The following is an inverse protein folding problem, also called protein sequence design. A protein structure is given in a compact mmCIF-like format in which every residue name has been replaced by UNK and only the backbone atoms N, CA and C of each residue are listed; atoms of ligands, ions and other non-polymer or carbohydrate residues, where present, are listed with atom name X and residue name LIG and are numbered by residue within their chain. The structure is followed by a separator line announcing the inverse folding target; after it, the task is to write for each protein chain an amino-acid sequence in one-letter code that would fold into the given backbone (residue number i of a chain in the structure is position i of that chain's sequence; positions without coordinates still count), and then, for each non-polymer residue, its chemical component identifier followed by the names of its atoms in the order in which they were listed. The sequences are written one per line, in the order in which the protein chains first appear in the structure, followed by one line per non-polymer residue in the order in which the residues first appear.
data_IF_739441270986
#
_entry.id   IF_739441270986
#
_cell.length_a   1.000
_cell.length_b   1.000
_cell.length_c   1.000
_cell.angle_alpha   90.00
_cell.angle_beta   90.00
_cell.angle_gamma   90.00
#
_symmetry.space_group_name_H-M   'P 1'
#
loop_
_entity.id
_entity.type
_entity.pdbx_description
1 polymer ?
#
# COMPACT_ATOMS: atom_id res chain seq x y z
N UNK A 1 6.53 -6.18 -33.35
CA UNK A 1 5.26 -5.84 -32.75
C UNK A 1 3.76 -5.37 -33.20
N UNK A 2 2.49 -6.05 -33.70
CA UNK A 2 1.80 -4.64 -34.38
C UNK A 2 1.47 -3.84 -33.05
N UNK A 3 0.90 -2.61 -33.17
CA UNK A 3 0.06 -2.10 -32.59
C UNK A 3 -1.20 -2.98 -31.11
N UNK A 4 -1.90 -3.56 -32.40
CA UNK A 4 -2.96 -4.66 -32.14
C UNK A 4 -2.27 -5.87 -30.58
N UNK A 5 -1.12 -5.85 -31.64
CA UNK A 5 -0.74 -7.48 -30.44
C UNK A 5 -0.31 -6.75 -28.95
N UNK A 6 0.46 -5.57 -29.27
CA UNK A 6 0.74 -4.55 -27.32
C UNK A 6 -0.52 -4.18 -26.54
N UNK A 7 -2.15 -4.10 -27.69
CA UNK A 7 -3.00 -3.50 -27.19
C UNK A 7 -3.71 -4.72 -26.31
N UNK A 8 -3.44 -5.95 -26.74
CA UNK A 8 -4.19 -6.98 -26.13
C UNK A 8 -3.28 -7.87 -25.16
N UNK A 9 -2.59 -7.84 -25.21
CA UNK A 9 -1.52 -8.14 -23.64
C UNK A 9 -1.82 -6.86 -22.48
N UNK A 10 -2.22 -5.77 -22.79
CA UNK A 10 -2.77 -4.55 -21.68
C UNK A 10 -4.25 -5.16 -21.40
N UNK A 11 -5.39 -5.81 -22.42
CA UNK A 11 -6.40 -5.97 -21.92
C UNK A 11 -6.42 -7.36 -21.17
N UNK A 12 -6.33 -7.72 -21.21
CA UNK A 12 -6.32 -9.12 -20.18
C UNK A 12 -5.79 -8.39 -18.95
N UNK A 13 -4.80 -7.18 -18.23
CA UNK A 13 -4.32 -6.87 -17.13
C UNK A 13 -5.33 -6.25 -16.70
N UNK A 14 -6.20 -7.05 -16.45
CA UNK A 14 -7.72 -5.95 -15.77
C UNK A 14 -7.79 -6.46 -13.96
N UNK A 15 -6.78 -6.54 -13.67
CA UNK A 15 -7.22 -6.78 -12.04
C UNK A 15 -7.88 -5.59 -10.82
N UNK A 16 -7.91 -4.54 -11.33
CA UNK A 16 -8.72 -3.57 -10.80
C UNK A 16 -10.57 -3.45 -11.35
N UNK A 17 -11.06 -4.63 -11.72
CA UNK A 17 -11.93 -4.26 -11.94
C UNK A 17 -12.41 -3.53 -10.91
N UNK A 18 -13.03 -2.20 -11.06
CA UNK A 18 -13.77 -1.24 -10.18
C UNK A 18 -14.98 -1.69 -10.05
N UNK A 19 -15.19 -2.14 -8.89
CA UNK A 19 -16.21 -2.23 -8.52
C UNK A 19 -17.12 -0.99 -8.60
N UNK A 20 -17.87 -0.47 -9.07
CA UNK A 20 -18.94 0.85 -8.93
C UNK A 20 -19.62 0.63 -7.44
N UNK A 21 -18.94 0.51 -6.25
CA UNK A 21 -20.03 0.05 -5.06
C UNK A 21 -21.27 0.82 -5.01
N UNK A 22 -22.50 0.91 -5.07
CA UNK A 22 -23.67 0.82 -4.29
C UNK A 22 -23.13 1.88 -3.31
N UNK A 23 -23.87 3.55 -3.05
CA UNK A 23 -23.53 4.24 -2.21
C UNK A 23 -23.51 3.52 -0.59
N UNK A 24 -24.37 2.38 -0.31
CA UNK A 24 -24.59 1.52 0.91
C UNK A 24 -23.84 0.21 1.20
N UNK A 25 -22.66 0.29 0.26
CA UNK A 25 -21.90 -1.39 1.13
C UNK A 25 -20.80 -0.43 1.84
N UNK A 26 -20.96 -1.32 2.91
CA UNK A 26 -19.34 -1.23 3.62
C UNK A 26 -17.76 -1.49 3.41
N UNK A 27 -17.33 -1.01 2.92
CA UNK A 27 -16.38 -1.09 1.75
C UNK A 27 -14.70 -1.01 2.55
N UNK A 28 -14.30 -2.63 2.57
CA UNK A 28 -13.22 -3.09 3.57
C UNK A 28 -12.18 -3.42 2.70
N UNK A 29 -12.26 -3.13 1.44
CA UNK A 29 -11.24 -3.81 0.23
C UNK A 29 -9.66 -3.30 -0.58
N UNK A 30 -9.79 -2.05 -0.14
CA UNK A 30 -8.62 -0.99 -0.48
C UNK A 30 -8.13 -0.13 0.47
N UNK A 31 -8.19 -0.80 1.53
CA UNK A 31 -7.07 -0.40 2.87
C UNK A 31 -6.94 1.11 2.97
N UNK A 32 -8.53 2.26 2.32
CA UNK A 32 -8.65 3.54 2.98
C UNK A 32 -8.45 3.56 4.06
N UNK A 33 -8.91 4.58 4.88
CA UNK A 33 -9.18 5.06 5.78
C UNK A 33 -10.72 4.72 5.92
N UNK A 34 -10.66 4.27 7.46
CA UNK A 34 -12.17 4.30 8.32
C UNK A 34 -12.53 5.38 8.37
N UNK A 35 -12.21 6.34 9.09
CA UNK A 35 -12.56 7.72 9.10
C UNK A 35 -12.48 8.55 8.14
N UNK A 36 -13.44 9.56 7.60
CA UNK A 36 -13.64 10.40 6.27
C UNK A 36 -12.28 11.68 7.02
N UNK A 37 -12.17 12.90 5.84
CA UNK A 37 -11.69 14.24 6.78
C UNK A 37 -12.73 14.81 6.97
N UNK A 38 -12.50 15.24 8.63
CA UNK A 38 -13.26 16.06 9.61
C UNK A 38 -14.09 17.26 8.27
N UNK A 39 -15.08 18.00 8.62
CA UNK A 39 -15.48 19.03 7.61
C UNK A 39 -14.65 20.39 8.06
N UNK A 40 -14.06 20.70 9.02
CA UNK A 40 -13.49 22.05 9.41
C UNK A 40 -11.96 21.51 8.95
N UNK A 41 -11.49 20.35 8.97
CA UNK A 41 -10.03 20.29 7.75
C UNK A 41 -10.19 20.59 6.53
N UNK A 42 -11.38 19.94 5.94
CA UNK A 42 -11.70 20.18 4.71
C UNK A 42 -11.70 21.81 4.55
N UNK A 43 -12.14 22.64 4.80
CA UNK A 43 -12.23 23.86 5.56
C UNK A 43 -11.80 24.61 4.86
N UNK A 44 -10.40 23.86 6.20
CA UNK A 44 -8.78 24.88 6.03
C UNK A 44 -8.37 24.26 4.69
N UNK A 45 -8.85 23.15 4.04
CA UNK A 45 -7.78 23.57 3.03
C UNK A 45 -8.52 24.06 1.60
N UNK A 46 -10.17 24.27 1.65
CA UNK A 46 -10.84 25.09 0.48
C UNK A 46 -10.53 26.18 0.57
N UNK A 47 -10.36 26.82 2.41
CA UNK A 47 -9.88 28.36 2.30
C UNK A 47 -8.53 28.89 1.86
N UNK A 48 -7.71 28.27 2.31
CA UNK A 48 -6.22 27.71 1.54
C UNK A 48 -6.14 27.76 -0.41
N UNK A 49 -7.00 26.91 -0.58
CA UNK A 49 -6.93 26.69 -2.08
C UNK A 49 -7.72 27.90 -2.93
N UNK A 50 -8.90 28.50 -2.17
CA UNK A 50 -9.14 29.82 -2.81
C UNK A 50 -8.64 31.07 -2.64
N UNK A 51 -7.62 31.32 -2.30
CA UNK A 51 -6.85 31.85 -2.13
C UNK A 51 -5.59 31.62 -2.99
N UNK A 52 -5.29 30.59 -3.52
CA UNK A 52 -4.00 30.12 -4.20
C UNK A 52 -4.51 30.89 -5.92
N UNK A 53 -3.32 31.39 -6.56
CA UNK A 53 -3.42 31.26 -8.30
C UNK A 53 -3.66 30.13 -8.92
N UNK A 54 -4.64 29.83 -9.41
CA UNK A 54 -5.00 28.60 -9.82
C UNK A 54 -4.37 28.43 -11.44
N UNK A 55 -4.36 29.94 -11.91
CA UNK A 55 -3.97 29.79 -13.88
C UNK A 55 -2.70 29.88 -13.29
N UNK A 56 -1.55 29.48 -12.72
CA UNK A 56 -0.22 29.31 -11.80
C UNK A 56 -0.09 27.61 -12.55
N UNK A 57 1.00 27.08 -12.66
CA UNK A 57 1.42 26.21 -12.67
C UNK A 57 2.14 26.16 -10.55
N UNK A 58 1.89 24.99 -9.94
CA UNK A 58 2.34 24.96 -8.98
C UNK A 58 3.89 25.21 -8.68
N UNK A 59 4.55 25.26 -7.71
CA UNK A 59 5.94 25.25 -7.54
C UNK A 59 6.52 23.61 -7.23
N UNK A 60 7.74 23.03 -8.42
CA UNK A 60 7.84 22.04 -8.60
C UNK A 60 8.86 21.43 -7.43
N UNK A 61 9.29 22.98 -6.66
CA UNK A 61 9.81 22.97 -5.24
C UNK A 61 9.31 23.51 -4.25
N UNK A 62 8.21 23.05 -3.58
CA UNK A 62 7.40 23.81 -2.83
C UNK A 62 8.49 23.73 -1.35
N UNK A 63 8.93 24.36 -1.37
CA UNK A 63 9.88 24.54 0.30
C UNK A 63 8.85 24.39 1.22
N UNK A 64 7.53 25.04 1.55
CA UNK A 64 7.19 24.77 2.79
C UNK A 64 6.57 23.23 3.02
N UNK A 65 6.14 22.75 2.04
CA UNK A 65 5.75 21.25 1.90
C UNK A 65 7.00 20.25 1.84
N UNK A 66 8.10 20.56 1.66
CA UNK A 66 9.09 20.05 1.67
C UNK A 66 10.04 20.11 3.22
N UNK A 67 9.84 21.43 3.80
CA UNK A 67 10.31 21.21 5.10
C UNK A 67 9.21 20.66 6.59
N UNK A 68 8.14 21.01 6.00
CA UNK A 68 7.37 20.41 6.90
C UNK A 68 7.25 18.49 6.38
N UNK A 69 7.55 17.89 5.36
CA UNK A 69 7.93 16.57 5.45
C UNK A 69 9.25 15.96 5.61
N UNK A 70 10.20 16.75 6.04
CA UNK A 70 11.35 16.91 6.31
C UNK A 70 11.32 16.85 8.05
N UNK A 71 10.51 17.57 8.52
CA UNK A 71 10.65 17.60 9.88
C UNK A 71 9.66 16.55 10.08
N UNK A 72 8.16 16.34 9.39
CA UNK A 72 7.87 14.99 9.76
C UNK A 72 8.65 13.81 9.87
N UNK A 73 9.47 13.20 8.86
CA UNK A 73 10.36 12.35 9.03
C UNK A 73 11.17 12.28 9.44
N UNK A 74 12.05 13.42 9.64
CA UNK A 74 13.32 13.10 9.99
C UNK A 74 14.24 13.65 8.88
N UNK A 75 14.19 13.64 8.23
CA UNK A 75 15.20 13.37 6.84
C UNK A 75 15.50 14.71 6.42
N UNK A 76 16.32 15.25 5.24
CA UNK A 76 16.41 16.61 5.24
C UNK A 76 15.35 16.70 4.02
N UNK A 77 15.09 18.10 3.97
CA UNK A 77 14.61 18.24 2.40
C UNK A 77 14.83 17.69 1.14
N UNK A 78 15.77 17.94 0.75
CA UNK A 78 16.60 17.39 -0.39
C UNK A 78 16.80 16.00 -0.93
N UNK A 79 16.58 15.41 0.08
CA UNK A 79 16.28 13.72 0.11
C UNK A 79 14.94 13.87 0.18
N UNK A 80 13.89 14.19 -0.69
CA UNK A 80 12.43 14.36 -0.44
C UNK A 80 12.05 14.56 -2.08
N UNK A 81 11.10 13.41 -2.16
CA UNK A 81 10.35 13.89 -3.76
C UNK A 81 8.93 13.67 -3.62
N UNK A 82 7.75 14.94 -3.35
CA UNK A 82 7.00 14.54 -3.72
C UNK A 82 6.22 13.84 -4.86
N UNK A 83 5.16 13.58 -4.79
CA UNK A 83 4.36 12.18 -5.90
C UNK A 83 3.10 12.56 -6.03
N UNK A 84 2.08 12.31 -7.07
CA UNK A 84 1.25 11.92 -7.80
C UNK A 84 1.13 10.34 -7.04
N UNK A 85 0.59 10.46 -5.72
CA UNK A 85 0.78 9.05 -5.40
C UNK A 85 2.10 8.27 -4.97
N UNK A 86 2.44 7.31 -4.23
CA UNK A 86 3.12 6.38 -4.59
C UNK A 86 3.47 5.55 -5.74
N UNK A 87 2.16 5.36 -6.13
CA UNK A 87 2.54 4.62 -7.62
C UNK A 87 3.06 5.10 -8.85
N UNK A 88 3.17 6.59 -8.52
CA UNK A 88 3.52 7.65 -9.76
C UNK A 88 5.30 7.06 -9.50
N UNK A 89 5.57 6.98 -8.38
CA UNK A 89 6.82 6.63 -7.60
C UNK A 89 7.38 5.09 -8.61
N UNK A 90 6.92 4.23 -8.05
CA UNK A 90 6.66 2.91 -8.71
C UNK A 90 7.48 3.01 -10.24
N UNK A 91 6.42 3.83 -10.88
CA UNK A 91 6.74 3.73 -12.28
C UNK A 91 8.08 5.10 -12.62
N UNK A 92 8.27 5.44 -11.79
CA UNK A 92 9.71 6.63 -12.37
C UNK A 92 10.66 6.26 -11.54
N UNK A 93 10.60 5.12 -10.80
CA UNK A 93 11.64 4.33 -10.00
C UNK A 93 12.26 3.15 -11.54
N UNK A 94 11.19 2.63 -11.72
CA UNK A 94 11.14 1.66 -13.13
C UNK A 94 11.87 2.44 -13.93
N UNK A 95 11.10 3.61 -14.67
CA UNK A 95 12.08 4.62 -16.08
C UNK A 95 13.37 4.77 -15.41
N UNK A 96 13.53 5.27 -14.03
CA UNK A 96 15.25 5.49 -13.83
C UNK A 96 16.19 4.64 -13.82
N UNK A 97 15.54 3.77 -13.00
CA UNK A 97 16.37 2.35 -13.11
C UNK A 97 16.92 1.04 -13.82
N UNK A 98 16.06 0.37 -15.14
CA UNK A 98 15.45 -0.27 -15.31
C UNK A 98 15.23 0.11 -17.01
N UNK A 99 15.82 -0.74 -18.10
CA UNK A 99 15.98 -0.77 -19.45
C UNK A 99 14.84 -1.93 -19.46
N UNK A 100 14.40 -2.01 -21.06
CA UNK A 100 13.55 -3.27 -21.64
C UNK A 100 14.76 -4.76 -20.92
N UNK A 101 14.79 -5.45 -21.30
CA UNK A 101 14.74 -6.72 -20.96
C UNK A 101 15.46 -6.58 -19.23
N UNK A 102 16.21 -5.64 -18.76
CA UNK A 102 16.60 -5.68 -17.40
C UNK A 102 15.29 -6.57 -16.50
N UNK A 103 15.70 -6.23 -15.09
CA UNK A 103 15.05 -7.52 -14.26
C UNK A 103 15.22 -6.54 -12.81
N UNK A 104 13.37 -6.89 -12.21
CA UNK A 104 12.71 -6.12 -11.09
C UNK A 104 12.74 -7.30 -10.47
N UNK A 105 12.95 -7.33 -9.09
CA UNK A 105 12.26 -8.39 -8.25
C UNK A 105 11.03 -7.93 -7.24
N UNK A 106 10.10 -8.91 -6.75
CA UNK A 106 9.17 -8.44 -6.15
C UNK A 106 9.10 -9.55 -5.19
N UNK A 107 8.32 -9.73 -4.00
CA UNK A 107 7.87 -10.49 -3.06
C UNK A 107 5.99 -11.06 -4.06
N UNK A 108 5.67 -12.39 -3.76
CA UNK A 108 4.84 -12.98 -4.47
C UNK A 108 4.13 -13.67 -3.12
N UNK A 109 2.42 -13.75 -2.92
CA UNK A 109 2.02 -12.70 -3.22
C UNK A 109 2.26 -11.46 -3.22
N UNK A 110 2.11 -10.19 -3.61
CA UNK A 110 2.70 -8.94 -3.39
C UNK A 110 1.63 -7.97 -4.00
N UNK A 111 2.37 -6.33 -3.83
CA UNK A 111 1.34 -5.44 -4.29
C UNK A 111 1.77 -5.38 -6.23
N UNK A 112 0.54 -5.96 -6.83
CA UNK A 112 0.10 -5.92 -8.03
C UNK A 112 0.97 -4.77 -8.87
N UNK A 113 0.76 -3.77 -8.55
CA UNK A 113 1.26 -2.90 -9.00
C UNK A 113 2.62 -2.54 -9.69
N UNK A 114 3.87 -3.21 -9.23
CA UNK A 114 5.12 -3.40 -9.28
C UNK A 114 5.44 -4.31 -10.53
N UNK A 115 4.67 -5.22 -10.33
CA UNK A 115 4.98 -6.79 -11.73
C UNK A 115 3.91 -5.85 -12.66
N UNK A 116 3.05 -5.05 -12.57
CA UNK A 116 2.32 -4.66 -13.93
C UNK A 116 3.11 -3.19 -14.67
N UNK A 117 3.72 -2.46 -13.39
CA UNK A 117 4.77 -1.48 -14.62
C UNK A 117 5.92 -1.99 -15.04
N UNK A 118 5.93 -3.40 -14.50
CA UNK A 118 7.33 -3.80 -15.23
C UNK A 118 6.85 -4.99 -16.74
N UNK A 119 5.56 -5.25 -16.31
CA UNK A 119 5.20 -5.81 -17.60
C UNK A 119 4.79 -4.89 -18.67
N UNK A 120 4.45 -3.77 -18.26
CA UNK A 120 4.45 -1.97 -19.29
C UNK A 120 5.59 -1.96 -19.69
N UNK A 121 6.51 -2.03 -19.20
CA UNK A 121 8.10 -1.54 -19.39
C UNK A 121 9.03 -2.54 -20.23
N UNK A 122 8.21 -3.85 -20.64
CA UNK A 122 9.10 -4.80 -21.01
C UNK A 122 10.66 -5.16 -19.89
N UNK A 123 10.39 -5.48 -18.64
CA UNK A 123 11.44 -5.39 -17.83
C UNK A 123 10.97 -6.89 -17.22
N UNK A 124 11.79 -7.41 -16.86
CA UNK A 124 11.57 -9.04 -16.55
C UNK A 124 11.40 -9.35 -15.24
N UNK A 125 10.69 -9.87 -14.49
CA UNK A 125 10.14 -10.22 -13.10
C UNK A 125 11.02 -11.13 -12.19
N UNK A 126 11.46 -11.44 -11.28
CA UNK A 126 11.67 -11.68 -10.51
C UNK A 126 10.69 -12.30 -9.17
N UNK A 127 9.98 -13.16 -9.52
CA UNK A 127 8.84 -12.91 -7.94
C UNK A 127 9.45 -14.23 -7.00
N UNK A 128 9.33 -13.45 -5.84
CA UNK A 128 9.95 -13.80 -4.68
C UNK A 128 9.00 -14.31 -3.67
N UNK A 129 9.29 -16.08 -3.66
CA UNK A 129 7.63 -16.03 -2.79
C UNK A 129 8.12 -16.36 -1.27
N UNK A 130 6.97 -15.75 -0.96
CA UNK A 130 7.10 -15.81 0.69
C UNK A 130 7.25 -16.97 1.34
N UNK A 131 7.36 -17.82 3.02
CA UNK A 131 7.75 -19.10 2.88
C UNK A 131 6.03 -19.48 3.52
N UNK A 132 5.67 -20.37 3.39
CA UNK A 132 4.46 -21.37 3.99
C UNK A 132 3.63 -20.65 4.97
N UNK A 133 4.11 -19.94 6.09
CA UNK A 133 3.90 -18.97 7.18
C UNK A 133 3.22 -17.78 6.61
N UNK A 134 3.69 -17.53 5.20
CA UNK A 134 3.77 -16.21 4.90
C UNK A 134 4.55 -15.00 5.33
N UNK A 135 5.85 -15.73 6.35
CA UNK A 135 6.90 -14.73 6.45
C UNK A 135 7.82 -14.69 5.33
N UNK A 136 8.88 -13.59 5.28
CA UNK A 136 9.75 -13.25 4.60
C UNK A 136 10.76 -14.60 3.98
N UNK A 137 11.01 -14.83 3.30
CA UNK A 137 12.99 -15.42 2.85
C UNK A 137 13.04 -14.85 2.31
N UNK A 138 14.63 -14.26 3.57
CA UNK A 138 14.84 -13.50 3.37
C UNK A 138 16.42 -13.97 2.83
N UNK A 139 16.77 -15.45 2.72
CA UNK A 139 17.99 -15.86 1.41
C UNK A 139 17.79 -15.43 -0.08
N UNK A 140 16.10 -16.11 -0.44
CA UNK A 140 15.76 -15.76 -1.62
C UNK A 140 15.46 -14.03 -1.66
N UNK A 141 15.80 -13.05 -1.09
CA UNK A 141 15.59 -11.69 -1.09
C UNK A 141 16.87 -11.13 -1.36
N UNK A 142 17.78 -11.87 -0.77
CA UNK A 142 19.09 -11.30 -0.71
C UNK A 142 19.52 -11.64 -2.15
N UNK A 143 19.49 -13.13 -2.65
CA UNK A 143 19.67 -13.53 -3.87
C UNK A 143 19.36 -12.73 -5.11
N UNK A 144 17.70 -12.49 -5.05
CA UNK A 144 17.30 -11.72 -5.57
C UNK A 144 17.98 -9.96 -6.61
N UNK A 145 18.59 -9.43 -4.79
CA UNK A 145 18.61 -8.34 -4.89
C UNK A 145 20.50 -8.34 -5.15
N UNK A 146 20.98 -9.48 -5.67
CA UNK A 146 22.18 -9.49 -6.24
C UNK A 146 21.77 -9.64 -7.59
N UNK A 147 21.01 -9.70 -8.73
CA UNK A 147 20.41 -10.18 -10.06
C UNK A 147 19.78 -8.87 -10.23
N UNK A 148 18.78 -8.62 -9.77
CA UNK A 148 17.95 -7.77 -10.17
C UNK A 148 18.75 -5.93 -9.83
N UNK A 149 18.20 -4.90 -10.87
CA UNK A 149 18.23 -3.62 -11.03
C UNK A 149 17.32 -3.03 -9.28
N UNK A 150 16.36 -3.19 -9.39
CA UNK A 150 15.44 -2.89 -8.16
C UNK A 150 14.67 -4.25 -7.81
N UNK A 151 14.56 -4.12 -6.22
CA UNK A 151 14.07 -5.04 -5.62
C UNK A 151 12.87 -3.77 -4.76
N UNK A 152 11.12 -4.21 -5.02
CA UNK A 152 10.62 -4.06 -3.99
C UNK A 152 9.75 -4.61 -2.99
N UNK A 153 10.15 -4.01 -1.93
CA UNK A 153 9.80 -4.75 -0.64
C UNK A 153 8.45 -3.79 0.12
N UNK A 154 7.27 -4.05 0.17
CA UNK A 154 6.52 -3.42 1.17
C UNK A 154 6.87 -4.27 2.62
N UNK A 155 6.55 -3.12 3.77
CA UNK A 155 7.30 -2.99 5.09
C UNK A 155 6.00 -2.04 5.83
N UNK A 156 4.97 -2.37 6.09
CA UNK A 156 4.49 -3.41 6.04
C UNK A 156 3.98 -4.14 4.93
N UNK A 157 4.11 -5.35 4.44
CA UNK A 157 3.91 -5.99 3.56
C UNK A 157 2.01 -6.26 3.51
N UNK A 158 1.70 -6.08 1.94
CA UNK A 158 0.62 -6.46 1.33
C UNK A 158 0.43 -7.45 0.49
N UNK A 159 -0.22 -8.78 0.70
CA UNK A 159 -1.50 -8.55 1.68
C UNK A 159 -1.38 -8.95 3.04
N UNK A 160 -0.14 -9.45 3.35
CA UNK A 160 -0.04 -10.15 4.89
C UNK A 160 -0.09 -9.34 5.90
N UNK A 161 0.40 -8.20 5.61
CA UNK A 161 0.45 -7.12 7.08
C UNK A 161 1.63 -7.56 7.81
N UNK A 162 2.51 -8.26 7.67
CA UNK A 162 4.19 -8.17 8.26
C UNK A 162 4.98 -7.71 8.05
N UNK A 163 5.80 -7.20 8.78
CA UNK A 163 6.91 -6.43 8.82
C UNK A 163 8.53 -7.25 8.60
N UNK A 164 9.58 -6.35 8.04
CA UNK A 164 10.95 -6.79 8.14
C UNK A 164 11.02 -6.02 9.19
N UNK A 165 12.21 -6.52 10.05
CA UNK A 165 13.05 -6.08 11.26
C UNK A 165 13.40 -5.21 10.94
N UNK A 166 14.49 -4.35 11.70
CA UNK A 166 15.42 -3.48 11.00
C UNK A 166 16.42 -4.16 10.91
N UNK A 167 16.67 -5.18 11.61
CA UNK A 167 18.15 -6.18 11.00
C UNK A 167 18.05 -6.65 10.04
N UNK A 168 16.95 -7.19 9.75
CA UNK A 168 16.85 -8.13 8.48
C UNK A 168 16.64 -6.87 7.32
N UNK A 169 16.29 -5.80 6.98
CA UNK A 169 16.66 -4.80 6.39
C UNK A 169 17.89 -4.51 6.06
N UNK A 170 18.81 -4.13 7.24
CA UNK A 170 20.25 -4.18 7.16
C UNK A 170 21.04 -5.17 6.31
N UNK A 171 20.42 -6.47 6.89
CA UNK A 171 20.94 -7.29 6.03
C UNK A 171 21.05 -7.53 4.79
N UNK A 172 19.69 -7.16 3.98
CA UNK A 172 19.42 -6.94 2.67
C UNK A 172 20.20 -5.74 2.03
N UNK A 173 20.13 -4.81 2.72
CA UNK A 173 20.98 -3.58 2.29
C UNK A 173 22.44 -3.38 1.98
N UNK A 174 22.88 -4.53 2.80
CA UNK A 174 24.27 -4.82 3.13
C UNK A 174 25.20 -5.61 1.74
N UNK A 175 23.91 -6.42 1.90
CA UNK A 175 24.37 -7.81 0.77
C UNK A 175 23.73 -7.47 -1.12
N UNK A 176 22.65 -6.59 -1.25
CA UNK A 176 21.86 -6.54 -2.25
C UNK A 176 22.79 -5.50 -3.08
N UNK A 177 22.99 -5.29 -4.61
CA UNK A 177 23.55 -4.99 -5.56
C UNK A 177 22.20 -4.28 -6.16
N UNK A 178 21.56 -4.07 -6.06
CA UNK A 178 20.35 -4.05 -6.31
C UNK A 178 19.76 -2.17 -5.70
N UNK A 179 18.97 -1.45 -5.98
CA UNK A 179 18.42 -0.32 -5.25
C UNK A 179 16.94 -1.12 -4.66
N UNK A 180 17.34 -0.76 -3.29
CA UNK A 180 16.32 -1.75 -2.24
C UNK A 180 15.09 -0.88 -2.18
N UNK A 181 13.97 -0.50 -2.55
CA UNK A 181 12.53 0.11 -2.71
C UNK A 181 12.06 -0.20 -1.72
N UNK A 182 11.83 -0.08 -0.05
CA UNK A 182 10.65 0.10 0.95
C UNK A 182 9.50 0.50 0.75
N UNK A 183 8.82 -0.13 0.39
CA UNK A 183 7.15 0.18 0.38
C UNK A 183 6.72 0.45 1.87
N UNK A 184 7.00 1.53 2.46
CA UNK A 184 6.32 2.14 3.73
C UNK A 184 4.71 2.47 3.92
N UNK A 185 4.17 2.41 2.77
CA UNK A 185 2.77 2.83 2.68
C UNK A 185 1.54 2.81 4.04
N UNK A 186 2.03 1.64 5.13
CA UNK A 186 1.57 1.31 6.36
C UNK A 186 2.33 1.88 7.27
N UNK A 187 3.60 2.40 7.14
CA UNK A 187 4.28 2.65 8.41
C UNK A 187 3.61 3.20 9.42
N UNK A 188 2.72 4.24 9.46
CA UNK A 188 2.42 5.02 10.63
C UNK A 188 1.23 3.69 11.15
N UNK A 189 0.76 2.78 10.93
CA UNK A 189 0.39 1.85 11.71
C UNK A 189 1.42 0.65 12.42
N UNK A 190 2.50 0.56 11.84
CA UNK A 190 3.23 0.08 12.42
C UNK A 190 4.29 0.31 13.80
N UNK A 191 3.93 1.73 13.47
CA UNK A 191 5.55 2.50 14.51
C UNK A 191 6.63 2.33 13.94
N UNK A 192 6.90 1.62 12.91
CA UNK A 192 8.42 1.42 12.63
C UNK A 192 8.51 1.97 11.07
N UNK A 193 9.61 2.54 11.10
CA UNK A 193 10.46 3.31 9.52
C UNK A 193 12.02 3.12 9.71
N UNK A 194 12.47 3.06 7.92
CA UNK A 194 13.70 3.00 7.99
C UNK A 194 14.51 3.82 7.57
N UNK A 195 13.71 4.71 7.81
CA UNK A 195 14.12 6.46 7.26
C UNK A 195 15.61 6.62 8.53
N UNK A 196 16.17 6.01 9.49
CA UNK A 196 17.71 6.24 10.05
C UNK A 196 18.27 5.58 9.32
N UNK A 197 18.02 4.40 7.95
CA UNK A 197 19.18 3.57 7.55
C UNK A 197 19.43 4.46 6.51
N UNK A 198 19.01 5.57 5.26
CA UNK A 198 19.07 5.99 4.47
C UNK A 198 20.62 7.09 4.63
N UNK A 199 20.95 7.60 5.81
CA UNK A 199 22.04 7.89 6.02
C UNK A 199 23.34 7.10 6.03
N UNK A 200 23.32 5.66 6.11
CA UNK A 200 24.24 4.25 5.82
C UNK A 200 24.14 3.93 4.32
N UNK A 201 22.68 3.73 4.17
CA UNK A 201 22.91 2.62 2.95
C UNK A 201 22.22 3.89 2.23
N UNK A 202 23.53 4.15 0.40
CA UNK A 202 22.84 4.57 -0.43
C UNK A 202 21.96 4.01 -1.48
N UNK A 203 22.02 3.04 -1.40
CA UNK A 203 20.90 2.02 -2.08
C UNK A 203 19.66 1.68 -1.48
N UNK A 204 19.63 2.84 -0.74
CA UNK A 204 18.01 2.21 -0.17
C UNK A 204 16.73 3.70 -0.87
N UNK A 205 15.27 3.36 -1.09
CA UNK A 205 14.97 4.46 -1.23
C UNK A 205 13.34 3.97 0.03
N UNK A 206 12.59 4.63 0.35
CA UNK A 206 11.85 4.52 1.10
C UNK A 206 10.10 5.12 0.65
N UNK A 207 9.03 4.42 -0.06
CA UNK A 207 8.14 5.18 -0.69
C UNK A 207 7.15 5.28 0.72
N UNK A 208 6.44 6.16 0.80
CA UNK A 208 5.31 6.84 2.09
C UNK A 208 3.68 7.53 0.66
N UNK A 209 2.97 7.34 1.70
CA UNK A 209 1.48 8.03 0.65
C UNK A 209 0.83 8.11 2.55
N UNK A 210 0.01 9.61 1.26
CA UNK A 210 -0.92 9.96 2.15
C UNK A 210 -2.17 9.10 1.88
N UNK A 211 -2.46 8.43 1.21
CA UNK A 211 -3.71 7.32 0.68
C UNK A 211 -4.15 7.04 2.20
N UNK A 212 -3.46 6.35 3.37
CA UNK A 212 -3.49 5.18 4.05
C UNK A 212 -4.06 6.40 5.18
N UNK A 213 -3.22 6.79 6.42
CA UNK A 213 -2.69 7.03 7.74
C UNK A 213 -3.64 8.38 7.52
N UNK A 214 -3.40 9.13 6.21
CA UNK A 214 -3.35 10.73 6.14
C UNK A 214 -4.92 11.02 5.54
N UNK A 215 -5.87 10.00 5.31
CA UNK A 215 -6.86 10.04 4.67
C UNK A 215 -7.10 10.47 2.99
N UNK A 216 -6.29 11.02 2.76
CA UNK A 216 -6.03 11.42 1.50
C UNK A 216 -6.20 10.28 0.01
N UNK A 217 -6.54 9.21 0.00
CA UNK A 217 -6.76 8.91 -1.05
C UNK A 217 -7.11 8.79 -2.36
N UNK A 218 -8.39 9.96 -1.81
CA UNK A 218 -9.10 10.89 -3.44
C UNK A 218 -7.84 12.07 -3.82
N UNK A 219 -6.69 12.29 -3.07
CA UNK A 219 -6.30 13.58 -3.15
C UNK A 219 -4.50 12.84 -4.00
N UNK A 220 -4.63 11.33 -3.91
CA UNK A 220 -3.35 11.25 -4.48
C UNK A 220 -2.16 11.95 -4.09
N UNK A 221 -1.82 11.68 -3.40
CA UNK A 221 -0.32 12.63 -2.65
C UNK A 221 0.50 11.60 -2.05
N UNK A 222 1.48 11.24 -2.10
CA UNK A 222 3.00 10.29 -1.72
C UNK A 222 4.47 10.87 -2.15
N UNK A 223 5.57 10.35 -1.25
CA UNK A 223 6.61 11.09 -1.33
C UNK A 223 7.84 9.72 -1.08
N UNK A 224 9.09 10.10 -1.73
CA UNK A 224 9.56 8.97 -2.19
C UNK A 224 10.81 9.69 -0.99
N UNK A 225 11.50 8.96 -0.07
CA UNK A 225 12.60 9.45 0.67
C UNK A 225 14.13 8.94 0.23
N UNK A 226 15.12 9.22 0.24
CA UNK A 226 16.51 8.98 -0.25
C UNK A 226 17.69 9.78 -0.23
N UNK A 227 18.88 9.39 -0.69
CA UNK A 227 19.66 10.12 -0.71
C UNK A 227 19.45 10.90 -1.28
N UNK A 228 20.13 12.32 -1.26
CA UNK A 228 20.10 13.68 -2.48
C UNK A 228 19.66 13.02 -3.84
N UNK A 229 21.24 13.15 -4.32
CA UNK A 229 22.07 12.37 -5.36
C UNK A 229 20.52 11.39 -6.42
N UNK A 230 19.92 10.56 -5.52
CA UNK A 230 19.27 9.31 -5.63
C UNK A 230 17.49 10.44 -6.13
N UNK A 231 17.43 11.38 -5.41
CA UNK A 231 16.09 11.95 -5.61
C UNK A 231 16.47 12.61 -7.14
N UNK A 232 17.36 13.46 -7.26
CA UNK A 232 17.48 14.28 -8.13
C UNK A 232 17.75 13.45 -9.36
N UNK A 233 18.04 12.50 -9.34
CA UNK A 233 17.96 11.33 -10.74
C UNK A 233 16.64 10.66 -10.37
N UNK A 234 16.16 10.59 -9.90
CA UNK A 234 14.52 10.41 -9.82
C UNK A 234 13.67 11.66 -9.89
N UNK A 235 13.77 12.50 -9.60
CA UNK A 235 13.29 13.50 -10.39
C UNK A 235 13.30 14.13 -11.86
N UNK A 236 14.49 14.36 -11.92
CA UNK A 236 14.65 14.19 -13.77
C UNK A 236 13.98 13.24 -14.42
N UNK A 237 13.40 11.97 -14.61
CA UNK A 237 13.09 10.64 -14.80
C UNK A 237 11.26 11.29 -14.58
N UNK A 238 11.23 12.01 -13.48
CA UNK A 238 9.01 12.16 -13.52
C UNK A 238 8.86 13.36 -14.41
N UNK A 239 7.73 13.26 -14.63
CA UNK A 239 7.00 14.16 -15.73
C UNK A 239 7.11 15.44 -14.32
N UNK A 240 7.53 16.79 -15.21
CA UNK A 240 7.16 18.12 -14.28
C UNK A 240 5.51 17.98 -13.58
N UNK A 241 5.46 19.16 -12.87
CA UNK A 241 4.69 19.77 -11.84
C UNK A 241 3.13 18.02 -11.75
N UNK A 242 3.59 17.33 -11.81
CA UNK A 242 3.13 16.23 -11.63
C UNK A 242 2.19 15.93 -10.35
N UNK A 243 2.84 17.00 -9.36
CA UNK A 243 1.92 16.93 -7.79
C UNK A 243 0.70 18.33 -7.80
N UNK A 244 -0.37 18.60 -8.56
CA UNK A 244 -1.16 19.85 -8.43
C UNK A 244 -1.19 20.14 -7.00
N UNK A 245 -1.58 21.83 -7.22
CA UNK A 245 -2.25 22.96 -6.11
C UNK A 245 -2.58 22.02 -5.00
N UNK A 246 -4.05 21.46 -5.31
CA UNK A 246 -5.00 20.66 -4.27
C UNK A 246 -3.88 19.06 -3.52
N UNK A 247 -3.13 18.72 -4.44
CA UNK A 247 -2.31 18.03 -3.25
C UNK A 247 -1.58 18.23 -2.39
N UNK A 248 -0.59 19.58 -2.88
CA UNK A 248 0.57 20.01 -2.12
C UNK A 248 0.02 20.42 -1.03
N UNK A 249 -1.14 21.47 -1.33
CA UNK A 249 -2.14 22.68 -0.40
C UNK A 249 -2.89 21.80 0.53
N UNK A 250 -3.31 20.14 -0.02
CA UNK A 250 -3.79 19.28 1.77
C UNK A 250 -2.26 18.31 2.13
N UNK A 251 -1.76 18.68 1.57
CA UNK A 251 -0.71 17.71 2.24
C UNK A 251 0.67 18.32 3.63
N UNK A 252 0.28 19.62 3.28
CA UNK A 252 1.17 20.99 4.11
C UNK A 252 -0.48 20.90 5.02
N UNK A 253 -1.15 20.87 4.67
CA UNK A 253 -2.18 21.18 5.86
C UNK A 253 -2.27 20.04 7.22
N UNK A 254 -2.47 18.84 6.14
CA UNK A 254 -2.67 17.78 7.15
C UNK A 254 -0.61 17.25 7.66
N UNK A 255 -0.25 17.98 7.55
CA UNK A 255 1.29 17.78 8.01
C UNK A 255 0.91 19.21 9.65
N UNK A 256 0.75 20.01 9.25
CA UNK A 256 0.43 21.02 9.92
C UNK A 256 -0.61 20.25 11.18
N UNK A 257 -1.58 19.44 11.17
CA UNK A 257 -2.90 18.87 11.97
C UNK A 257 -2.53 17.52 12.12
N UNK A 258 -0.69 16.85 11.89
CA UNK A 258 -0.54 15.37 12.46
C UNK A 258 -1.19 14.70 13.76
N UNK A 259 -0.79 15.85 14.80
CA UNK A 259 -1.57 15.00 16.30
C UNK A 259 -2.70 15.02 16.40
N UNK A 260 -3.72 15.32 15.64
CA UNK A 260 -4.80 15.15 15.18
C UNK A 260 -5.12 13.83 14.54
N UNK A 261 -4.20 13.64 13.80
CA UNK A 261 -4.27 12.27 13.06
C UNK A 261 -3.30 11.47 13.47
N UNK A 262 -2.85 11.25 14.64
CA UNK A 262 -1.90 10.37 15.19
C UNK A 262 -3.70 9.54 16.32
N UNK A 263 -4.35 10.29 16.49
CA UNK A 263 -5.57 9.63 17.78
C UNK A 263 -5.88 8.54 17.07
N UNK A 264 -6.23 8.85 15.64
CA UNK A 264 -7.36 7.87 14.98
C UNK A 264 -6.24 6.98 13.94
N UNK A 265 -5.15 6.92 13.86
CA UNK A 265 -4.57 5.95 13.58
C UNK A 265 -4.16 4.99 15.06
N UNK A 266 -3.82 5.62 16.21
CA UNK A 266 -4.03 4.89 17.36
C UNK A 266 -5.42 4.34 17.69
N UNK A 267 -6.45 4.62 17.58
CA UNK A 267 -7.98 4.19 17.31
C UNK A 267 -7.86 3.06 16.37
N UNK A 268 -7.12 3.25 14.85
CA UNK A 268 -7.36 2.46 13.98
C UNK A 268 -6.43 0.82 14.49
N UNK A 269 -5.32 1.16 15.24
CA UNK A 269 -4.58 0.08 15.69
C UNK A 269 -5.29 -0.91 16.90
N UNK A 270 -5.57 -0.03 17.43
CA UNK A 270 -6.90 -0.48 18.50
C UNK A 270 -7.90 -1.22 18.19
N UNK A 271 -8.86 -1.03 16.99
CA UNK A 271 -9.43 -1.96 16.61
C UNK A 271 -9.25 -2.70 15.47
N UNK A 272 -7.67 -3.00 15.00
CA UNK A 272 -7.42 -3.68 14.74
C UNK A 272 -7.18 -5.23 15.27
N UNK A 273 -6.48 -4.75 16.85
CA UNK A 273 -6.39 -6.10 17.42
C UNK A 273 -7.42 -6.42 18.18
N UNK A 274 -8.20 -5.72 18.06
CA UNK A 274 -10.12 -5.83 18.64
C UNK A 274 -10.67 -7.02 17.48
N UNK A 275 -10.46 -6.52 16.63
CA UNK A 275 -10.87 -7.32 15.44
C UNK A 275 -10.07 -8.83 14.93
N UNK A 276 -8.99 -8.59 15.18
CA UNK A 276 -8.23 -10.02 15.19
C UNK A 276 -8.26 -11.25 16.59
N UNK A 277 -8.17 -10.61 17.26
CA UNK A 277 -8.70 -11.32 18.58
C UNK A 277 -10.07 -11.84 18.75
N UNK A 278 -11.24 -11.25 17.98
CA UNK A 278 -12.56 -11.38 17.75
C UNK A 278 -12.50 -12.63 16.93
N UNK A 279 -11.77 -12.56 16.05
CA UNK A 279 -11.67 -13.57 14.65
C UNK A 279 -11.09 -14.60 14.66
N UNK A 280 -10.21 -14.64 16.24
CA UNK A 280 -9.67 -16.15 16.56
C UNK A 280 -10.55 -17.08 17.21
N UNK A 281 -11.87 -16.59 17.64
CA UNK A 281 -12.93 -17.46 18.21
C UNK A 281 -13.56 -18.37 17.38
N UNK A 282 -13.74 -17.88 15.87
CA UNK A 282 -14.20 -18.74 14.86
C UNK A 282 -13.34 -19.75 14.49
N UNK A 283 -14.67 -20.56 14.38
CA UNK A 283 -13.81 -22.13 14.25
C UNK A 283 -13.46 -22.53 12.69
N UNK A 284 -14.09 -21.53 11.89
CA UNK A 284 -13.84 -21.72 10.19
C UNK A 284 -13.06 -20.70 9.38
N UNK A 285 -12.44 -19.54 10.78
CA UNK A 285 -11.57 -18.58 10.51
C UNK A 285 -10.42 -18.30 10.99
N UNK A 286 -9.20 -18.17 10.58
CA UNK A 286 -7.70 -17.78 10.62
C UNK A 286 -7.79 -16.36 10.34
N UNK A 287 -7.49 -15.59 11.15
CA UNK A 287 -6.80 -13.85 10.90
C UNK A 287 -4.94 -14.54 10.94
N UNK A 288 -4.15 -13.72 10.05
CA UNK A 288 -2.97 -13.42 10.12
C UNK A 288 -2.62 -12.06 11.15
N UNK A 289 -1.65 -12.01 11.74
CA UNK A 289 -1.14 -10.99 12.41
C UNK A 289 -0.87 -9.68 11.69
N UNK A 290 -1.24 -8.57 11.95
CA UNK A 290 -0.97 -7.81 11.06
C UNK A 290 -0.13 -5.75 11.95
N UNK A 291 0.49 -5.97 10.86
CA UNK A 291 1.35 -4.55 11.41
C UNK A 291 0.24 -3.42 10.36
N UNK A 292 -0.45 -3.39 9.35
CA UNK A 292 -0.91 -2.80 8.64
C UNK A 292 -2.21 -1.98 9.30
N UNK A 293 -3.06 -1.54 8.18
CA UNK A 293 -4.71 -1.08 8.10
C UNK A 293 -5.90 -2.25 8.01
N UNK A 294 -5.25 -3.00 8.06
CA UNK A 294 -6.01 -4.86 7.66
C UNK A 294 -5.41 -5.66 8.18
N UNK A 295 -6.18 -7.00 8.06
CA UNK A 295 -6.00 -8.14 8.44
C UNK A 295 -6.36 -8.84 7.13
N UNK A 296 -5.16 -10.17 6.62
CA UNK A 296 -5.64 -11.60 6.17
C UNK A 296 -6.40 -12.22 6.77
N UNK A 297 -7.19 -12.69 6.05
CA UNK A 297 -8.12 -13.65 6.44
C UNK A 297 -8.10 -15.45 6.10
N UNK A 298 -7.74 -16.25 6.58
CA UNK A 298 -8.42 -17.43 5.80
C UNK A 298 -9.41 -18.22 6.21
N UNK A 299 -10.04 -18.83 5.38
CA UNK A 299 -10.87 -19.53 5.18
C UNK A 299 -11.08 -21.41 5.05
N UNK A 300 -11.18 -22.08 6.42
CA UNK A 300 -10.75 -23.22 6.42
C UNK A 300 -12.06 -24.42 5.96
N UNK A 301 -13.15 -23.58 5.78
CA UNK A 301 -14.32 -24.27 4.75
C UNK A 301 -14.60 -23.74 3.47
N UNK A 302 -14.56 -22.75 3.16
CA UNK A 302 -14.66 -21.75 1.70
C UNK A 302 -13.89 -20.93 1.23
N UNK A 303 -13.56 -21.53 -0.10
CA UNK A 303 -12.65 -20.78 -1.08
C UNK A 303 -13.41 -18.91 -0.85
N UNK A 304 -12.35 -18.23 -1.37
CA UNK A 304 -12.16 -16.71 -0.50
C UNK A 304 -13.48 -15.98 -1.77
N UNK A 305 -13.42 -16.45 -2.57
CA UNK A 305 -14.59 -15.99 -3.46
C UNK A 305 -15.95 -16.56 -3.07
N UNK A 306 -16.44 -17.54 -2.26
CA UNK A 306 -17.48 -17.67 -2.28
C UNK A 306 -17.81 -16.97 -1.00
N UNK A 307 -16.99 -16.85 -0.16
CA UNK A 307 -17.11 -15.83 1.09
C UNK A 307 -17.38 -14.50 0.52
N UNK A 308 -16.32 -14.27 -0.44
CA UNK A 308 -16.57 -12.47 -0.83
C UNK A 308 -18.53 -12.54 -1.04
N UNK A 309 -18.93 -13.40 -2.09
CA UNK A 309 -20.27 -13.48 -2.37
C UNK A 309 -20.91 -13.38 -1.22
N UNK A 310 -21.68 -14.29 -0.24
CA UNK A 310 -21.74 -13.70 0.97
C UNK A 310 -21.59 -12.90 1.74
N UNK A 311 -20.13 -12.14 1.78
CA UNK A 311 -20.36 -10.62 2.33
C UNK A 311 -21.31 -9.94 1.63
N UNK A 312 -20.35 -10.31 0.39
CA UNK A 312 -21.01 -9.30 -0.30
C UNK A 312 -23.17 -8.69 -0.43
N UNK A 313 -23.64 -9.99 -0.14
CA UNK A 313 -25.01 -9.92 -0.20
C UNK A 313 -25.57 -9.73 0.92
N UNK A 314 -24.58 -9.72 1.70
CA UNK A 314 -24.69 -9.06 3.06
C UNK A 314 -24.22 -7.07 3.21
N UNK A 315 -23.78 -6.59 2.07
CA UNK A 315 -23.51 -5.13 1.84
C UNK A 315 -21.99 -4.96 2.50
N UNK A 316 -21.20 -6.15 2.45
CA UNK A 316 -19.67 -5.77 2.82
C UNK A 316 -19.16 -5.91 1.81
N UNK A 317 -17.69 -5.44 1.58
CA UNK A 317 -16.90 -5.73 0.33
C UNK A 317 -15.85 -5.77 1.17
N UNK A 318 -14.94 -7.11 0.87
CA UNK A 318 -13.61 -7.48 1.09
C UNK A 318 -13.02 -6.94 -0.35
N UNK A 319 -11.30 -7.79 0.17
CA UNK A 319 -10.61 -7.94 -1.12
C UNK A 319 -10.68 -9.44 -1.15
N UNK A 320 -11.01 -10.13 -2.46
CA UNK A 320 -10.27 -11.32 -2.50
C UNK A 320 -8.97 -11.39 -3.60
N UNK A 321 -8.30 -12.07 -4.02
CA UNK A 321 -6.72 -12.58 -5.08
C UNK A 321 -7.33 -13.41 -5.69
N UNK A 322 -7.83 -13.08 -6.82
CA UNK A 322 -8.18 -14.33 -7.88
C UNK A 322 -7.14 -15.43 -8.41
N UNK A 323 -7.29 -16.53 -8.35
CA UNK A 323 -6.61 -18.02 -9.11
C UNK A 323 -6.48 -17.48 -10.16
N UNK A 324 -5.56 -17.95 -11.27
CA UNK A 324 -4.24 -18.60 -10.87
C UNK A 324 -3.14 -17.85 -10.40
N UNK A 325 -3.50 -16.50 -10.64
CA UNK A 325 -1.88 -15.84 -10.16
C UNK A 325 -1.71 -15.66 -8.88
N UNK A 326 -2.42 -16.06 -7.65
CA UNK A 326 -2.11 -16.46 -6.34
C UNK A 326 -2.74 -17.18 -5.95
N UNK A 327 -2.42 -18.60 -6.45
CA UNK A 327 -2.76 -19.68 -5.92
C UNK A 327 -3.02 -20.03 -4.27
N UNK A 328 -1.86 -19.37 -3.71
CA UNK A 328 -1.75 -19.37 -2.42
C UNK A 328 -2.79 -18.66 -1.26
N UNK A 329 -3.31 -17.62 -2.34
CA UNK A 329 -4.63 -17.42 -1.28
C UNK A 329 -5.63 -17.10 -1.71
N UNK A 330 -5.64 -18.60 -2.78
CA UNK A 330 -7.30 -19.25 -2.83
C UNK A 330 -8.20 -19.12 -1.70
N UNK A 331 -8.24 -19.66 -0.73
CA UNK A 331 -8.86 -19.50 0.46
C UNK A 331 -8.69 -18.08 1.71
N UNK A 332 -7.94 -16.92 1.33
CA UNK A 332 -7.53 -16.07 1.50
C UNK A 332 -8.29 -14.67 1.33
N UNK A 333 -8.51 -14.05 1.79
CA UNK A 333 -9.43 -12.80 2.01
C UNK A 333 -8.51 -11.68 2.99
N UNK A 334 -8.53 -10.27 2.66
CA UNK A 334 -8.29 -9.21 3.27
C UNK A 334 -9.09 -8.32 3.67
N UNK A 335 -8.98 -8.02 4.51
CA UNK A 335 -10.37 -6.77 5.62
C UNK A 335 -9.46 -5.78 5.88
N UNK A 336 -9.66 -4.59 5.19
CA UNK A 336 -9.69 -3.74 5.80
C UNK A 336 -9.72 -2.86 7.32
N UNK A 337 -9.56 -2.66 8.29
CA UNK A 337 -9.75 -2.17 9.69
C UNK A 337 -10.94 -1.13 9.45
N UNK A 338 -12.88 -1.62 8.95
CA UNK A 338 -13.54 -0.11 9.31
C UNK A 338 -13.40 0.84 10.61
N UNK A 339 -14.58 0.94 10.84
CA UNK A 339 -14.87 2.11 11.88
C UNK A 339 -15.76 0.71 12.98
N UNK A 340 -15.66 0.66 14.58
CA UNK A 340 -16.04 -0.25 15.26
C UNK A 340 -17.02 -0.82 14.87
N UNK A 341 -18.31 0.11 13.99
CA UNK A 341 -19.22 -0.56 14.08
C UNK A 341 -19.65 -1.59 12.40
N UNK A 342 -18.72 -0.63 11.83
CA UNK A 342 -18.62 -1.54 10.40
C UNK A 342 -17.85 -2.77 10.67
N UNK A 343 -16.38 -3.32 11.88
CA UNK A 343 -16.28 -4.47 11.54
C UNK A 343 -16.98 -5.13 12.58
N UNK A 344 -18.35 -4.82 13.85
CA UNK A 344 -19.07 -5.15 14.42
C UNK A 344 -20.00 -6.16 13.05
N UNK A 345 -20.43 -5.46 11.96
CA UNK A 345 -21.14 -6.18 10.98
C UNK A 345 -20.79 -6.94 10.47
N UNK A 346 -19.31 -6.73 10.17
CA UNK A 346 -18.42 -8.17 8.72
C UNK A 346 -18.63 -9.02 10.22
N UNK A 347 -18.16 -9.27 11.31
CA UNK A 347 -18.37 -10.10 12.74
C UNK A 347 -19.65 -11.17 12.84
N UNK A 348 -20.60 -10.32 12.64
CA UNK A 348 -21.72 -10.53 12.32
C UNK A 348 -22.17 -11.27 11.40
N UNK A 349 -21.59 -11.02 9.85
CA UNK A 349 -21.88 -11.50 8.88
C UNK A 349 -20.98 -12.85 8.82
N UNK A 350 -19.82 -12.79 9.46
CA UNK A 350 -18.95 -13.81 9.21
C UNK A 350 -19.69 -15.11 9.94
N UNK A 351 -20.25 -14.76 11.48
CA UNK A 351 -21.08 -15.62 12.57
C UNK A 351 -22.12 -16.35 11.73
N UNK A 352 -23.16 -15.46 10.96
CA UNK A 352 -24.04 -15.76 10.27
C UNK A 352 -23.58 -16.84 9.26
N UNK A 353 -22.34 -16.69 8.55
CA UNK A 353 -21.88 -17.31 7.01
C UNK A 353 -21.64 -18.74 7.90
N UNK A 354 -20.78 -18.88 9.11
CA UNK A 354 -20.30 -19.99 10.13
C UNK A 354 -21.21 -20.76 10.01
N UNK A 355 -22.70 -20.43 10.62
CA UNK A 355 -23.60 -21.14 11.26
C UNK A 355 -24.58 -21.65 9.91
N UNK A 356 -24.78 -20.77 9.01
CA UNK A 356 -25.61 -21.64 7.53
C UNK A 356 -24.06 -22.95 7.57
N UNK A 357 -23.24 -22.92 7.49
CA UNK A 357 -22.37 -24.15 7.08
C UNK A 357 -22.24 -25.57 8.37
N UNK A 358 -22.65 -24.88 9.39
CA UNK A 358 -23.01 -25.99 10.55
C UNK A 358 -24.42 -26.72 10.27
N UNK A 359 -25.36 -25.65 10.17
CA UNK A 359 -26.75 -26.21 9.84
C UNK A 359 -26.82 -26.86 8.54
N UNK A 360 -26.07 -26.73 7.57
CA UNK A 360 -25.77 -27.73 5.80
C UNK A 360 -25.30 -28.55 6.34
N UNK A 361 -24.23 -29.06 7.41
CA UNK A 361 -23.89 -30.48 7.14
C UNK A 361 -24.00 -31.58 8.32
N UNK A 362 -25.54 -31.06 8.47
CA UNK A 362 -26.74 -32.15 9.65
C UNK A 362 -26.89 -32.85 8.57
N UNK A 363 -27.49 -32.57 7.13
CA UNK A 363 -28.22 -33.23 6.68
C UNK A 363 -27.68 -34.51 5.52
#
# INVERSE_FOLDING_TARGET
MSIKAKLKNFQNNTEYSFFNPDQNLIRLNLNESAYPLPDWLKEKILSRLKNSAWHFYPPDHNFSLLSKLANYTGHQPEGILPSNGSNELIQTIAYACCNSGDTLATLTPGFSVYKKVADLMDIKVIEIPLTPDLGFNLESIIAAGQEARVIFLGSPHNPTGQTLSRSQIENILTQAKSLVVLDEAYAEFSGETSVPLLSRFANLLILRTFSKAFRLAGGRFGYALGQPDLIQALKAARLPFSVGLFQQTAAEILLEEKDYLQNEIHQTIKERERLFNQLQAFKTIRPFPSKANFLLVESSCLAAEEIFHRLLDRGILVRIFRSPEYPELKNRFRVTIGQPRENDRLLAALQEIEQELFKGGAQ
#
